data_IF_494759568639
#
_entry.id   IF_494759568639
#
_cell.length_a   1.000
_cell.length_b   1.000
_cell.length_c   1.000
_cell.angle_alpha   90.00
_cell.angle_beta   90.00
_cell.angle_gamma   90.00
#
_symmetry.space_group_name_H-M   'P 1'
#
loop_
_entity.id
_entity.type
_entity.pdbx_description
1 polymer ?
#
# COMPACT_ATOMS: atom_id res chain seq x y z
N UNK A 1 2.88 9.78 -5.78
CA UNK A 1 1.87 10.22 -5.32
C UNK A 1 1.97 10.60 -3.43
N UNK A 2 0.81 11.75 -3.13
CA UNK A 2 0.96 12.57 -1.96
C UNK A 2 0.98 11.41 -0.89
N UNK A 3 0.17 10.63 -0.87
CA UNK A 3 0.39 9.34 0.22
C UNK A 3 1.99 8.93 0.62
N UNK A 4 2.57 8.75 -0.53
CA UNK A 4 4.28 8.49 -0.17
C UNK A 4 4.89 9.81 0.45
N UNK A 5 4.31 10.90 0.33
CA UNK A 5 5.46 12.06 0.62
C UNK A 5 5.10 12.35 2.07
N UNK A 6 3.88 11.63 2.69
CA UNK A 6 3.53 11.73 4.21
C UNK A 6 4.44 10.78 5.58
N UNK A 7 5.14 11.28 5.84
CA UNK A 7 5.71 10.40 6.80
C UNK A 7 5.19 9.95 8.13
N UNK A 8 4.21 10.54 8.12
CA UNK A 8 2.99 10.01 9.26
C UNK A 8 2.36 8.97 8.97
N UNK A 9 2.12 9.46 7.83
CA UNK A 9 0.96 8.01 7.26
C UNK A 9 1.95 6.84 7.12
N UNK A 10 3.01 7.11 6.66
CA UNK A 10 3.66 5.75 6.26
C UNK A 10 4.11 4.65 7.55
N UNK A 11 4.45 5.60 8.86
CA UNK A 11 4.19 5.13 9.73
C UNK A 11 3.07 4.53 10.62
N UNK A 12 2.57 5.04 10.40
CA UNK A 12 1.15 4.81 10.80
C UNK A 12 0.81 3.25 10.01
N UNK A 13 0.64 3.01 8.43
CA UNK A 13 0.82 1.88 8.16
C UNK A 13 1.89 0.96 8.50
N UNK A 14 3.02 1.22 8.58
CA UNK A 14 4.04 0.50 9.06
C UNK A 14 3.72 -0.27 10.29
N UNK A 15 3.44 0.62 11.55
CA UNK A 15 2.69 0.32 12.43
C UNK A 15 1.56 -0.46 12.71
N UNK A 16 0.64 -0.46 11.41
CA UNK A 16 -0.76 -1.54 11.51
C UNK A 16 -0.31 -2.71 10.76
N UNK A 17 0.38 -2.64 9.79
CA UNK A 17 0.82 -4.10 9.39
C UNK A 17 1.78 -4.72 10.06
N UNK A 18 2.34 -4.03 10.77
CA UNK A 18 3.81 -4.40 12.13
C UNK A 18 5.28 -5.26 11.00
N UNK A 19 5.07 -4.12 9.66
CA UNK A 19 6.18 -4.37 8.80
C UNK A 19 7.09 -3.24 8.12
N UNK A 20 8.43 -2.95 8.44
CA UNK A 20 8.50 -2.10 7.81
C UNK A 20 8.32 -1.80 6.43
N UNK A 21 8.05 -0.03 5.92
CA UNK A 21 7.96 0.44 4.74
C UNK A 21 9.30 1.08 3.85
N UNK A 22 9.51 0.17 3.06
CA UNK A 22 10.61 0.90 2.35
C UNK A 22 10.08 2.17 1.10
N UNK A 23 10.35 3.32 1.56
CA UNK A 23 10.32 4.70 0.42
C UNK A 23 10.55 4.37 -0.98
N UNK A 24 10.37 4.35 -2.06
CA UNK A 24 11.25 4.60 -3.60
C UNK A 24 12.03 5.97 -3.22
N UNK A 25 12.80 6.23 -4.32
CA UNK A 25 13.65 7.19 -4.94
C UNK A 25 12.26 8.08 -5.54
N UNK A 26 11.79 7.34 -6.45
CA UNK A 26 10.81 8.29 -7.18
C UNK A 26 9.29 7.85 -6.52
N UNK A 27 8.89 9.29 -6.23
CA UNK A 27 7.39 9.32 -5.57
C UNK A 27 5.96 9.01 -6.60
N UNK A 28 6.43 9.12 -7.72
CA UNK A 28 5.72 9.20 -8.72
C UNK A 28 5.21 7.59 -8.82
N UNK A 29 5.48 6.82 -8.36
CA UNK A 29 5.07 5.07 -8.47
C UNK A 29 4.44 4.88 -9.59
N UNK A 30 2.86 5.13 -9.95
CA UNK A 30 2.16 5.13 -11.07
C UNK A 30 2.87 5.20 -12.46
N UNK A 31 3.64 5.97 -12.09
CA UNK A 31 4.16 6.18 -13.82
C UNK A 31 5.59 5.14 -13.67
N UNK A 32 6.13 4.55 -12.88
CA UNK A 32 7.40 3.46 -12.73
C UNK A 32 6.67 2.44 -13.02
N UNK A 33 5.38 2.51 -12.38
CA UNK A 33 4.43 1.21 -12.65
C UNK A 33 4.60 0.66 -13.84
N UNK A 34 3.53 1.64 -14.45
CA UNK A 34 3.43 2.03 -16.44
C UNK A 34 4.94 1.23 -16.80
N UNK A 35 6.12 2.15 -16.89
CA UNK A 35 7.13 1.90 -17.51
C UNK A 35 7.71 0.88 -17.38
N UNK A 36 7.37 -0.18 -16.45
CA UNK A 36 7.69 -1.68 -16.14
C UNK A 36 6.87 -2.80 -16.86
N UNK A 37 5.14 -2.43 -17.12
CA UNK A 37 4.46 -2.76 -18.05
C UNK A 37 5.02 -2.97 -19.03
N UNK A 38 5.50 -1.56 -19.81
CA UNK A 38 5.81 -1.24 -21.00
C UNK A 38 7.05 -2.19 -21.52
N UNK A 39 8.02 -1.92 -20.49
CA UNK A 39 9.26 -2.68 -20.59
C UNK A 39 8.98 -4.16 -21.06
N UNK A 40 8.35 -4.87 -19.91
CA UNK A 40 7.68 -6.31 -19.97
C UNK A 40 7.17 -6.53 -20.99
N UNK A 41 6.04 -5.88 -21.60
CA UNK A 41 5.36 -6.07 -22.82
C UNK A 41 6.02 -5.94 -23.83
N UNK A 42 6.93 -5.24 -24.21
CA UNK A 42 7.91 -4.62 -25.35
C UNK A 42 9.26 -6.16 -25.52
N UNK A 43 9.73 -6.78 -24.41
CA UNK A 43 10.61 -8.02 -24.08
C UNK A 43 12.06 -7.21 -23.81
N UNK A 44 11.80 -6.14 -22.95
CA UNK A 44 13.04 -5.20 -22.22
C UNK A 44 13.24 -5.90 -20.99
N UNK A 45 12.17 -6.45 -20.47
CA UNK A 45 12.22 -7.09 -19.37
C UNK A 45 11.44 -8.37 -19.37
N UNK A 46 12.16 -9.52 -18.99
CA UNK A 46 11.89 -10.69 -19.17
C UNK A 46 10.34 -10.79 -18.41
N UNK A 47 10.00 -9.97 -17.47
CA UNK A 47 8.89 -10.00 -16.48
C UNK A 47 8.44 -8.64 -15.03
N UNK A 48 7.85 -8.60 -15.06
CA UNK A 48 7.84 -7.29 -14.14
C UNK A 48 8.45 -7.86 -12.83
N UNK A 49 8.97 -8.67 -12.27
CA UNK A 49 9.90 -8.44 -11.27
C UNK A 49 11.73 -7.96 -11.57
N UNK A 50 11.69 -8.60 -12.49
CA UNK A 50 12.98 -8.06 -13.08
C UNK A 50 13.29 -6.48 -13.57
N UNK A 51 11.78 -6.17 -14.30
CA UNK A 51 11.99 -4.27 -14.48
C UNK A 51 11.46 -4.16 -13.18
N UNK A 52 11.12 -4.38 -11.64
CA UNK A 52 11.03 -3.83 -10.44
C UNK A 52 12.35 -3.49 -9.99
N UNK A 53 13.58 -4.72 -9.88
CA UNK A 53 14.25 -4.92 -9.74
C UNK A 53 15.64 -3.88 -10.57
N UNK A 54 15.02 -3.76 -11.61
CA UNK A 54 16.13 -2.72 -12.52
C UNK A 54 15.72 -1.39 -12.19
N UNK A 55 14.35 -0.67 -11.77
CA UNK A 55 13.89 0.66 -12.06
C UNK A 55 13.50 1.20 -10.74
N UNK A 56 13.21 0.36 -9.66
CA UNK A 56 12.90 0.64 -8.50
C UNK A 56 14.40 0.84 -7.68
N UNK A 57 14.23 2.09 -6.93
CA UNK A 57 15.42 2.78 -6.20
C UNK A 57 14.56 2.70 -4.84
N UNK A 58 14.82 2.25 -3.79
CA UNK A 58 14.94 2.77 -2.28
C UNK A 58 15.54 3.97 -1.61
N UNK A 59 14.80 4.66 -1.20
CA UNK A 59 15.53 6.04 -0.38
C UNK A 59 15.82 5.39 0.97
N UNK A 60 15.02 5.25 1.34
CA UNK A 60 14.88 5.06 3.10
C UNK A 60 13.85 3.96 3.41
N UNK A 61 13.67 3.50 4.40
CA UNK A 61 13.12 2.58 5.11
C UNK A 61 11.89 3.39 6.67
N UNK A 62 10.92 3.22 6.74
CA UNK A 62 10.41 3.81 8.07
C UNK A 62 9.93 2.20 8.31
N UNK A 63 10.54 2.06 10.04
CA UNK A 63 9.85 0.90 10.79
C UNK A 63 9.04 1.45 11.43
N UNK A 64 7.76 -0.10 12.18
CA UNK A 64 7.04 0.49 12.69
C UNK A 64 7.16 0.73 13.64
N UNK A 65 6.30 1.72 14.36
CA UNK A 65 6.36 1.54 16.17
C UNK A 65 5.41 0.72 16.78
N UNK A 66 6.17 0.01 17.94
CA UNK A 66 5.37 -1.26 18.87
C UNK A 66 4.68 -0.84 18.80
N UNK A 67 5.01 0.66 20.31
CA UNK A 67 3.61 0.41 20.67
C UNK A 67 2.12 0.84 20.23
N UNK A 68 2.62 1.39 19.02
CA UNK A 68 1.25 1.63 17.48
C UNK A 68 0.62 0.62 17.04
N UNK A 69 1.41 -0.51 16.85
CA UNK A 69 1.53 -1.91 15.61
C UNK A 69 0.47 -2.56 17.23
N UNK A 70 0.87 -2.54 18.59
CA UNK A 70 -0.12 -3.20 19.47
C UNK A 70 -1.43 -2.75 19.38
N UNK A 71 -1.61 -1.12 19.72
CA UNK A 71 -2.65 -0.61 19.51
C UNK A 71 -3.28 -1.17 17.89
N UNK A 72 -3.16 -0.49 17.03
CA UNK A 72 -3.47 -1.18 15.93
C UNK A 72 -4.35 -3.11 15.74
N UNK A 73 -3.35 -3.81 16.38
CA UNK A 73 -3.55 -5.60 16.63
C UNK A 73 -4.70 -5.33 17.26
N UNK A 74 -5.20 -4.20 18.38
CA UNK A 74 -6.18 -4.67 19.03
C UNK A 74 -7.29 -3.95 18.42
N UNK A 75 -7.24 -3.26 17.62
CA UNK A 75 -7.78 -2.43 16.61
C UNK A 75 -8.31 -3.19 15.40
N UNK A 76 -7.69 -3.81 15.13
CA UNK A 76 -8.05 -4.63 13.81
C UNK A 76 -9.09 -5.52 13.66
N UNK A 77 -9.49 -6.89 14.97
CA UNK A 77 -10.89 -7.04 14.98
C UNK A 77 -12.25 -6.51 14.42
N UNK A 78 -12.21 -5.31 15.14
CA UNK A 78 -12.72 -3.96 15.59
C UNK A 78 -13.29 -3.60 14.11
N UNK A 79 -12.44 -3.43 13.25
CA UNK A 79 -12.29 -2.43 11.98
C UNK A 79 -12.75 -3.47 11.60
N UNK A 80 -12.54 -4.73 10.85
CA UNK A 80 -13.19 -5.87 10.27
C UNK A 80 -14.20 -6.35 10.53
N UNK A 81 -14.93 -6.39 11.68
CA UNK A 81 -16.27 -6.61 12.03
C UNK A 81 -16.73 -5.18 11.07
N UNK A 82 -16.41 -4.08 11.45
CA UNK A 82 -17.33 -2.90 11.33
C UNK A 82 -17.45 -3.04 9.29
N UNK A 83 -16.19 -3.34 8.69
CA UNK A 83 -16.50 -3.62 7.30
C UNK A 83 -17.38 -4.30 6.86
N UNK A 84 -17.62 -6.04 7.10
CA UNK A 84 -18.54 -6.95 7.14
C UNK A 84 -19.73 -6.15 7.36
N UNK A 85 -20.19 -5.35 8.35
CA UNK A 85 -21.41 -4.95 8.76
C UNK A 85 -21.89 -4.20 7.75
N UNK A 86 -20.97 -3.08 7.37
CA UNK A 86 -21.27 -2.45 6.17
C UNK A 86 -21.82 -2.57 5.17
N UNK A 87 -21.01 -3.72 4.73
CA UNK A 87 -21.13 -4.65 3.26
C UNK A 87 -22.48 -5.23 3.34
N UNK A 88 -22.96 -5.71 4.53
CA UNK A 88 -24.33 -6.53 4.86
C UNK A 88 -25.63 -5.22 4.63
N UNK A 89 -24.97 -3.91 4.83
CA UNK A 89 -26.32 -2.76 4.14
C UNK A 89 -25.95 -2.21 3.18
N UNK A 90 -25.38 -2.50 2.45
CA UNK A 90 -24.80 -1.85 0.95
C UNK A 90 -25.57 -2.15 0.13
N UNK A 91 -26.37 -3.70 -0.01
CA UNK A 91 -27.76 -4.04 -1.00
C UNK A 91 -29.04 -3.02 -0.65
N UNK A 92 -29.50 -2.32 0.38
CA UNK A 92 -30.30 -1.46 0.66
C UNK A 92 -30.04 -0.50 0.28
N UNK A 93 -28.76 -0.25 -0.39
CA UNK A 93 -28.79 1.45 -0.68
C UNK A 93 -28.94 0.91 -2.18
N UNK A 94 -28.81 -0.02 -3.03
CA UNK A 94 -28.81 -0.69 -4.77
C UNK A 94 -30.22 -0.58 -4.63
N UNK A 95 -31.15 -0.92 -3.88
CA UNK A 95 -32.30 -1.41 -3.86
C UNK A 95 -33.69 -0.01 -3.54
N UNK A 96 -32.67 0.86 -3.40
CA UNK A 96 -33.32 2.78 -3.19
C UNK A 96 -34.19 3.10 -4.92
N UNK A 97 -35.05 3.31 -4.94
CA UNK A 97 -36.25 4.21 -5.96
C UNK A 97 -35.40 5.18 -6.55
#
# INVERSE_FOLDING_TARGET
SGGAKNALWLRIKASMFGVPYLVPEELECGVVGAAMLMATATGDAPDLAHAARRMVRYAHEIAPDPGWADTYNRMAPVFHRLYHTANDIYPELDNLP
#
